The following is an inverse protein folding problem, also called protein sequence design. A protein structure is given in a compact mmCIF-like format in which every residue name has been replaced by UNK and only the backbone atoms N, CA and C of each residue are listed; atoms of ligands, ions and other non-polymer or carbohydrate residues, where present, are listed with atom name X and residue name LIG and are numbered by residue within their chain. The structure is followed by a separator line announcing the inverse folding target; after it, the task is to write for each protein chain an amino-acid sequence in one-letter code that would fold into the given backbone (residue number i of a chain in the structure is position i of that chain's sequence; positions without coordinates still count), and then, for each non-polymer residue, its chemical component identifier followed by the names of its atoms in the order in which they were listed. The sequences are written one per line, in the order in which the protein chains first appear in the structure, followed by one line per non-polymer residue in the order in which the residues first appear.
data_IF_837289203386
#
_entry.id   IF_837289203386
#
_cell.length_a   1.000
_cell.length_b   1.000
_cell.length_c   1.000
_cell.angle_alpha   90.00
_cell.angle_beta   90.00
_cell.angle_gamma   90.00
#
_symmetry.space_group_name_H-M   'P 1'
#
loop_
_entity.id
_entity.type
_entity.pdbx_description
1 polymer ?
#
# COMPACT_ATOMS: atom_id res chain seq x y z
N UNK A 1 15.64 3.84 -17.08
CA UNK A 1 14.33 3.96 -17.88
C UNK A 1 13.98 4.34 -16.53
N UNK A 2 12.51 4.87 -17.08
CA UNK A 2 11.62 5.67 -16.36
C UNK A 2 10.57 4.15 -15.37
N UNK A 3 10.47 4.87 -13.88
CA UNK A 3 10.33 3.63 -13.36
C UNK A 3 8.57 4.04 -13.83
N UNK A 4 8.44 2.14 -14.01
CA UNK A 4 6.40 1.27 -14.29
C UNK A 4 6.19 1.70 -12.86
N UNK A 5 5.09 2.72 -12.85
CA UNK A 5 4.17 2.66 -11.34
C UNK A 5 2.98 2.06 -11.54
N UNK A 6 2.74 1.03 -12.55
CA UNK A 6 2.00 -0.06 -12.95
C UNK A 6 2.24 -1.00 -13.24
N UNK A 7 3.00 -1.83 -12.26
CA UNK A 7 3.71 -3.32 -12.77
C UNK A 7 2.55 -4.17 -12.96
N UNK A 8 2.63 -5.70 -13.22
CA UNK A 8 2.02 -6.60 -12.17
C UNK A 8 2.68 -7.49 -11.90
N UNK A 9 3.13 -7.28 -10.49
CA UNK A 9 3.43 -8.48 -9.80
C UNK A 9 3.20 -9.75 -8.64
N UNK A 10 3.84 -10.83 -8.45
CA UNK A 10 3.13 -11.99 -8.13
C UNK A 10 4.88 -12.57 -7.09
N UNK A 11 3.58 -13.38 -6.27
CA UNK A 11 4.57 -14.31 -5.41
C UNK A 11 3.88 -15.49 -5.44
N UNK A 12 3.01 -16.00 -6.18
CA UNK A 12 2.30 -16.92 -6.14
C UNK A 12 0.93 -16.83 -5.40
N UNK A 13 1.23 -16.25 -3.85
CA UNK A 13 0.22 -16.05 -3.08
C UNK A 13 -0.38 -14.76 -3.56
N UNK A 14 -0.25 -13.84 -3.63
CA UNK A 14 -0.53 -12.23 -4.47
C UNK A 14 -0.35 -11.83 -5.59
N UNK A 15 -1.68 -11.45 -6.64
CA UNK A 15 -0.74 -10.95 -7.59
C UNK A 15 -1.25 -9.40 -7.29
N UNK A 16 -0.68 -8.39 -7.05
CA UNK A 16 -0.66 -6.77 -7.46
C UNK A 16 -0.61 -6.23 -9.03
N UNK A 17 -1.25 -5.83 -9.51
CA UNK A 17 -1.66 -5.37 -10.37
C UNK A 17 -2.38 -3.80 -10.69
N UNK A 18 -2.43 -3.23 -11.82
CA UNK A 18 -3.03 -1.99 -11.84
C UNK A 18 -4.08 -1.91 -11.75
N UNK A 19 -4.86 -0.94 -11.00
CA UNK A 19 -6.07 -0.79 -10.99
C UNK A 19 -7.00 -0.32 -12.48
N UNK A 20 -8.26 -1.19 -12.13
CA UNK A 20 -9.12 -0.54 -13.67
C UNK A 20 -10.41 -0.07 -12.93
N UNK A 21 -11.07 0.68 -14.14
CA UNK A 21 -12.72 0.84 -13.72
C UNK A 21 -13.22 -0.50 -13.07
N UNK A 22 -13.19 -1.50 -14.07
CA UNK A 22 -14.54 -2.68 -13.54
C UNK A 22 -14.00 -3.30 -11.99
N UNK A 23 -13.04 -3.00 -11.39
CA UNK A 23 -12.45 -3.34 -10.08
C UNK A 23 -13.36 -2.96 -9.17
N UNK A 24 -14.14 -1.86 -9.39
CA UNK A 24 -14.70 -1.29 -8.47
C UNK A 24 -15.61 -1.98 -7.45
N UNK A 25 -16.62 -3.03 -7.73
CA UNK A 25 -17.23 -4.03 -6.96
C UNK A 25 -16.13 -5.05 -5.90
N UNK A 26 -15.08 -5.39 -6.66
CA UNK A 26 -14.38 -6.43 -6.11
C UNK A 26 -13.57 -5.38 -4.68
N UNK A 27 -13.38 -4.18 -4.93
CA UNK A 27 -12.42 -3.52 -4.39
C UNK A 27 -13.76 -2.83 -3.27
N UNK A 28 -14.61 -2.35 -3.19
CA UNK A 28 -15.53 -1.94 -2.74
C UNK A 28 -16.00 -3.30 -1.62
N UNK A 29 -15.75 -4.23 -2.55
CA UNK A 29 -16.30 -5.66 -1.32
C UNK A 29 -15.04 -5.92 0.05
N UNK A 30 -13.85 -5.48 -0.26
CA UNK A 30 -12.57 -5.80 0.56
C UNK A 30 -13.07 -4.34 1.43
N UNK A 31 -13.37 -3.43 1.12
CA UNK A 31 -13.58 -2.32 1.53
C UNK A 31 -14.51 -1.95 2.57
N UNK A 32 -16.00 -3.01 2.41
CA UNK A 32 -16.68 -2.41 2.67
C UNK A 32 -17.57 -2.93 4.44
N UNK A 33 -16.53 -3.38 4.89
CA UNK A 33 -16.14 -3.58 6.60
C UNK A 33 -16.21 -2.61 7.48
N UNK A 34 -16.87 -1.74 8.08
CA UNK A 34 -16.19 -1.08 9.25
C UNK A 34 -14.81 -1.35 9.96
N UNK A 35 -14.68 -2.95 9.99
CA UNK A 35 -13.27 -3.78 10.90
C UNK A 35 -12.62 -2.96 9.73
N UNK A 36 -12.26 -3.29 8.80
CA UNK A 36 -11.12 -2.82 7.59
C UNK A 36 -10.58 -1.61 8.16
N UNK A 37 -11.27 -0.49 8.21
CA UNK A 37 -11.04 1.02 8.76
C UNK A 37 -11.01 1.52 10.35
N UNK A 38 -11.00 0.22 10.90
CA UNK A 38 -11.01 0.18 12.36
C UNK A 38 -9.52 0.80 12.74
N UNK A 39 -9.56 2.61 13.61
CA UNK A 39 -7.93 3.06 13.40
C UNK A 39 -7.43 3.97 12.62
N UNK A 40 -8.81 3.64 11.61
CA UNK A 40 -7.98 4.68 10.61
C UNK A 40 -8.53 6.19 10.22
N UNK A 41 -7.46 7.26 10.40
CA UNK A 41 -7.97 8.31 10.05
C UNK A 41 -9.81 8.33 9.33
N UNK A 42 -9.63 7.54 7.94
CA UNK A 42 -10.67 8.29 7.37
C UNK A 42 -11.46 6.53 7.68
N UNK A 43 -12.32 6.02 8.97
CA UNK A 43 -12.95 5.51 9.19
C UNK A 43 -14.45 4.93 8.85
N UNK A 44 -15.02 5.51 8.14
CA UNK A 44 -16.31 5.57 7.23
C UNK A 44 -16.07 5.58 5.74
N UNK A 45 -15.00 4.84 5.36
CA UNK A 45 -14.80 4.75 3.88
C UNK A 45 -15.60 2.94 3.93
N UNK A 46 -15.55 2.29 4.72
CA UNK A 46 -16.79 1.16 4.19
C UNK A 46 -17.87 1.58 3.76
N UNK A 47 -18.63 2.82 3.71
CA UNK A 47 -19.91 3.34 3.21
C UNK A 47 -19.77 3.97 1.66
N UNK A 48 -20.60 3.06 1.23
CA UNK A 48 -20.27 2.79 -0.96
C UNK A 48 -20.25 4.64 -1.04
N UNK A 49 -21.11 5.41 -0.31
CA UNK A 49 -21.16 6.65 -1.22
C UNK A 49 -20.01 7.32 -0.66
N UNK A 50 -19.16 7.27 0.43
CA UNK A 50 -17.79 7.55 0.50
C UNK A 50 -16.71 6.69 0.04
N UNK A 51 -17.11 5.83 -0.41
CA UNK A 51 -15.94 4.99 -1.20
C UNK A 51 -15.97 5.31 -2.79
N UNK A 52 -16.69 5.12 -3.22
CA UNK A 52 -16.67 5.85 -4.64
C UNK A 52 -16.27 7.15 -4.70
N UNK A 53 -15.80 8.02 -4.37
CA UNK A 53 -15.35 9.27 -4.73
C UNK A 53 -13.65 9.03 -4.45
N UNK A 54 -13.26 8.19 -3.36
CA UNK A 54 -11.77 7.63 -2.77
C UNK A 54 -11.36 6.85 -4.08
N UNK A 55 -12.50 5.77 -4.69
CA UNK A 55 -11.64 4.81 -5.70
C UNK A 55 -11.83 5.70 -6.90
N UNK A 56 -12.94 6.70 -7.26
CA UNK A 56 -12.48 7.42 -8.31
C UNK A 56 -10.40 8.54 -8.22
N UNK A 57 -10.78 8.73 -6.82
CA UNK A 57 -9.36 9.17 -6.81
C UNK A 57 -8.27 8.40 -6.79
N UNK A 58 -8.22 7.18 -6.46
CA UNK A 58 -7.63 5.99 -6.85
C UNK A 58 -7.22 5.81 -7.88
N UNK A 59 -8.19 5.58 -9.17
CA UNK A 59 -8.33 5.61 -10.51
C UNK A 59 -7.62 6.22 -11.24
N UNK A 60 -7.85 7.57 -11.29
CA UNK A 60 -7.35 8.91 -11.63
C UNK A 60 -5.76 8.98 -11.47
N UNK A 61 -5.54 8.34 -10.28
CA UNK A 61 -3.73 8.74 -10.54
C UNK A 61 -3.27 7.67 -10.81
N UNK A 62 -3.59 6.83 -11.69
CA UNK A 62 -2.81 6.08 -12.44
C UNK A 62 -2.01 5.20 -11.70
N UNK A 63 -1.57 5.30 -10.58
CA UNK A 63 -0.87 4.61 -9.97
C UNK A 63 -1.05 3.16 -8.75
N UNK A 64 -2.27 3.42 -9.00
CA UNK A 64 -2.27 1.95 -7.83
C UNK A 64 -2.54 0.87 -8.25
N UNK A 65 -2.42 0.11 -7.56
CA UNK A 65 -2.59 -1.40 -7.83
C UNK A 65 -3.35 -2.42 -7.15
N UNK A 66 -4.32 -2.68 -6.96
CA UNK A 66 -5.18 -3.66 -6.70
C UNK A 66 -4.49 -5.38 -6.36
N UNK A 67 -4.77 -5.64 -5.06
CA UNK A 67 -4.20 -7.23 -4.58
C UNK A 67 -5.51 -7.91 -4.94
N UNK A 68 -4.76 -8.86 -5.88
CA UNK A 68 -5.19 -10.23 -5.67
C UNK A 68 -4.91 -11.34 -5.40
N UNK A 69 -5.95 -12.03 -3.99
CA UNK A 69 -5.45 -13.26 -3.95
C UNK A 69 -5.42 -14.36 -4.34
N UNK A 70 -4.52 -14.68 -4.53
CA UNK A 70 -4.47 -16.42 -5.95
C UNK A 70 -3.44 -17.13 -5.23
N UNK A 71 -3.30 -17.17 -4.29
CA UNK A 71 -3.00 -18.22 -3.46
C UNK A 71 -3.61 -19.44 -3.88
N UNK A 72 -4.74 -20.15 -3.70
CA UNK A 72 -5.74 -20.89 -4.21
C UNK A 72 -4.94 -21.75 -5.65
N UNK A 73 -4.46 -21.31 -6.46
CA UNK A 73 -4.01 -21.39 -7.67
C UNK A 73 -4.83 -22.21 -8.79
N UNK A 74 -5.89 -21.74 -8.77
CA UNK A 74 -7.20 -21.84 -9.01
C UNK A 74 -7.88 -21.94 -10.54
N UNK A 75 -9.20 -22.16 -10.92
CA UNK A 75 -9.93 -22.08 -11.87
C UNK A 75 -10.85 -20.93 -11.38
N UNK A 76 -11.08 -20.22 -9.97
CA UNK A 76 -11.40 -19.21 -9.74
C UNK A 76 -11.16 -18.15 -9.88
N UNK A 77 -11.81 -17.28 -10.53
CA UNK A 77 -11.22 -15.40 -10.40
C UNK A 77 -10.57 -15.36 -9.26
N UNK A 78 -9.47 -14.60 -9.36
CA UNK A 78 -9.09 -14.26 -8.25
C UNK A 78 -9.66 -13.25 -7.40
N UNK A 79 -9.94 -13.74 -5.84
CA UNK A 79 -10.62 -12.02 -4.93
C UNK A 79 -10.28 -10.65 -4.74
N UNK A 80 -10.20 -9.75 -5.12
CA UNK A 80 -9.67 -8.75 -4.88
C UNK A 80 -9.33 -8.38 -3.03
N UNK A 81 -8.55 -8.31 -2.30
CA UNK A 81 -8.39 -8.42 -1.09
C UNK A 81 -7.84 -6.80 -0.58
N UNK A 82 -8.10 -5.79 -1.44
CA UNK A 82 -7.15 -4.25 -1.22
C UNK A 82 -6.69 -3.75 -2.33
N UNK A 83 -6.05 -2.72 -1.98
CA UNK A 83 -4.80 -2.10 -2.68
C UNK A 83 -3.80 -1.31 -2.29
N UNK A 84 -2.88 -0.77 -2.83
CA UNK A 84 -1.58 0.00 -2.16
C UNK A 84 -1.21 0.89 -3.68
N UNK A 85 -0.47 2.02 -3.11
CA UNK A 85 0.00 2.85 -4.55
C UNK A 85 1.20 3.32 -4.58
N UNK A 86 1.87 3.83 -5.82
CA UNK A 86 2.86 4.28 -5.64
C UNK A 86 2.94 5.73 -6.21
N UNK A 87 3.57 6.62 -5.22
CA UNK A 87 3.24 8.36 -5.37
C UNK A 87 5.04 9.08 -4.95
N UNK A 88 5.05 9.83 -5.86
CA UNK A 88 6.40 10.90 -5.15
C UNK A 88 6.34 10.95 -3.97
N UNK A 89 7.59 11.24 -2.64
CA UNK A 89 7.15 12.23 -1.95
C UNK A 89 6.69 13.88 -1.57
N UNK A 90 5.57 14.12 -1.02
CA UNK A 90 6.08 15.44 -1.45
C UNK A 90 6.92 16.81 -1.09
N UNK A 91 7.80 16.30 -0.52
CA UNK A 91 8.70 17.29 0.03
C UNK A 91 10.24 16.32 -0.66
N UNK A 92 10.10 15.54 -0.92
CA UNK A 92 11.68 15.17 -1.62
C UNK A 92 11.71 14.75 -3.02
N UNK A 93 12.09 15.58 -3.79
CA UNK A 93 12.92 15.42 -5.71
C UNK A 93 13.17 14.06 -5.78
N UNK A 94 12.55 13.62 -6.89
CA UNK A 94 13.20 12.20 -7.27
C UNK A 94 12.62 10.90 -6.21
N UNK A 95 11.87 11.00 -5.54
CA UNK A 95 11.42 9.88 -4.42
C UNK A 95 10.48 9.43 -5.01
N UNK A 96 10.35 7.83 -4.37
CA UNK A 96 9.12 7.06 -4.28
C UNK A 96 8.53 6.85 -3.65
N UNK A 97 7.28 6.82 -3.00
CA UNK A 97 6.27 6.50 -1.57
C UNK A 97 5.37 5.62 -2.09
N UNK A 98 5.05 4.62 -0.99
CA UNK A 98 4.43 3.60 -1.38
C UNK A 98 3.25 3.95 0.36
N UNK A 99 1.68 4.16 -0.12
CA UNK A 99 0.84 4.21 0.86
C UNK A 99 -0.34 3.75 -0.03
N UNK A 100 -1.50 4.61 0.59
CA UNK A 100 -2.80 4.11 0.35
C UNK A 100 -3.34 2.98 0.74
N UNK A 101 -2.65 2.15 1.50
CA UNK A 101 -3.17 0.71 0.94
C UNK A 101 -4.22 0.45 2.22
N UNK A 102 -4.67 -0.09 1.75
CA UNK A 102 -5.81 -1.25 2.48
C UNK A 102 -5.86 -2.63 2.03
N UNK A 103 -6.08 -3.55 3.00
CA UNK A 103 -6.68 -4.59 3.00
C UNK A 103 -7.81 -5.20 3.99
N UNK A 104 -8.71 -6.15 3.14
CA UNK A 104 -9.79 -6.66 3.85
C UNK A 104 -9.22 -7.02 5.44
N UNK A 105 -10.11 -6.69 6.01
CA UNK A 105 -9.34 -7.15 7.67
C UNK A 105 -9.82 -8.65 7.92
N UNK A 106 -10.00 -9.24 7.06
CA UNK A 106 -10.23 -11.06 6.71
C UNK A 106 -8.61 -11.44 6.65
N UNK A 107 -8.00 -10.26 6.20
CA UNK A 107 -6.21 -10.71 5.63
C UNK A 107 -5.46 -10.09 6.49
N UNK A 108 -5.93 -9.35 7.91
CA UNK A 108 -5.03 -8.98 8.67
C UNK A 108 -4.07 -9.76 9.69
N UNK A 109 -2.95 -9.76 10.01
CA UNK A 109 -2.34 -10.27 10.95
C UNK A 109 -1.83 -11.51 10.40
N UNK A 110 -1.39 -11.77 8.95
CA UNK A 110 -1.03 -12.71 7.85
C UNK A 110 0.44 -12.51 7.36
N UNK A 111 0.41 -12.84 6.46
CA UNK A 111 2.05 -12.53 5.68
C UNK A 111 1.63 -11.46 4.58
N UNK A 112 0.31 -11.40 3.94
CA UNK A 112 -0.35 -10.83 3.11
C UNK A 112 0.02 -9.04 3.08
N UNK A 113 -0.25 -8.63 3.94
CA UNK A 113 0.28 -6.44 3.99
C UNK A 113 2.11 -7.02 3.65
N UNK A 114 2.55 -7.73 4.20
CA UNK A 114 4.39 -8.00 3.80
C UNK A 114 4.59 -8.71 3.02
N UNK A 115 3.70 -9.40 2.66
CA UNK A 115 3.47 -10.03 0.97
C UNK A 115 3.57 -8.77 -0.42
N UNK A 116 2.29 -8.01 -0.39
CA UNK A 116 2.28 -7.08 -0.96
C UNK A 116 3.65 -5.69 -0.85
N UNK A 117 4.22 -5.12 0.19
CA UNK A 117 4.96 -4.83 0.45
C UNK A 117 6.27 -5.01 0.12
N UNK A 118 6.66 -6.29 0.26
CA UNK A 118 7.90 -6.84 -0.60
C UNK A 118 7.73 -6.44 -1.86
N UNK A 119 6.69 -7.38 -2.55
CA UNK A 119 6.61 -7.19 -4.32
C UNK A 119 7.03 -5.94 -4.21
N UNK A 120 5.80 -4.65 -3.77
CA UNK A 120 6.39 -3.24 -4.34
C UNK A 120 8.01 -2.56 -4.18
N UNK A 121 8.37 -3.25 -2.90
CA UNK A 121 9.38 -2.48 -2.23
C UNK A 121 10.51 -3.12 -3.23
N UNK A 122 10.60 -4.27 -3.64
CA UNK A 122 11.43 -5.18 -4.49
C UNK A 122 11.52 -4.53 -5.82
N UNK A 123 10.27 -4.01 -6.35
CA UNK A 123 9.88 -3.42 -7.56
C UNK A 123 10.49 -2.25 -8.11
N UNK A 124 10.62 -0.77 -6.54
CA UNK A 124 10.84 0.48 -6.48
C UNK A 124 12.06 0.35 -6.16
N UNK A 125 12.93 -0.40 -5.47
CA UNK A 125 14.46 -0.63 -5.95
C UNK A 125 14.96 -1.25 -6.93
N UNK A 126 14.54 -1.69 -7.88
CA UNK A 126 15.75 -1.42 -9.52
C UNK A 126 15.36 -0.04 -9.85
N UNK A 127 14.81 1.26 -9.47
CA UNK A 127 14.87 2.38 -9.64
C UNK A 127 15.41 3.15 -8.50
N UNK A 128 15.29 3.13 -7.10
CA UNK A 128 15.26 4.30 -6.42
C UNK A 128 16.19 3.57 -5.49
N UNK A 129 16.78 4.15 -4.28
CA UNK A 129 17.68 3.42 -3.19
C UNK A 129 17.17 4.02 -1.58
N UNK A 130 15.90 4.31 -2.11
CA UNK A 130 15.03 4.37 -0.66
C UNK A 130 13.47 4.51 -1.38
N UNK A 131 12.61 4.34 -0.05
CA UNK A 131 11.15 4.29 -0.24
C UNK A 131 10.78 4.75 0.73
N UNK A 132 9.71 5.60 0.62
CA UNK A 132 8.74 6.17 1.72
C UNK A 132 7.28 5.96 2.24
N UNK A 133 7.45 6.16 3.01
CA UNK A 133 5.91 5.83 4.26
C UNK A 133 5.56 7.20 4.82
N UNK A 134 4.35 7.93 4.65
CA UNK A 134 3.84 9.23 5.27
C UNK A 134 2.54 8.15 5.92
N UNK A 135 2.64 8.68 7.21
CA UNK A 135 1.59 8.16 8.14
C UNK A 135 1.24 9.01 9.15
N UNK A 136 -0.06 9.28 9.03
CA UNK A 136 -0.71 10.44 10.07
C UNK A 136 -0.34 9.89 11.95
N UNK A 137 -0.16 10.47 12.68
CA UNK A 137 0.27 10.22 13.71
C UNK A 137 -0.18 9.34 14.45
N UNK A 138 -2.14 9.37 14.61
CA UNK A 138 -2.89 8.75 14.32
C UNK A 138 -3.45 7.39 14.24
N UNK A 139 -2.55 7.24 12.82
CA UNK A 139 -2.78 5.56 12.62
C UNK A 139 -1.63 4.74 12.97
N UNK A 140 -1.65 4.46 13.92
CA UNK A 140 -1.03 3.61 15.35
C UNK A 140 -0.94 2.18 14.27
N UNK A 141 -1.79 1.24 13.60
CA UNK A 141 -1.93 0.57 12.93
C UNK A 141 -0.71 0.16 12.02
N UNK A 142 -0.56 1.59 11.27
CA UNK A 142 0.36 1.62 9.84
C UNK A 142 1.60 1.69 10.30
N UNK A 143 1.61 2.82 11.50
CA UNK A 143 3.21 2.76 11.66
C UNK A 143 3.74 1.58 12.63
N UNK A 144 3.22 0.41 13.62
CA UNK A 144 3.79 -0.92 13.47
C UNK A 144 3.74 -1.49 12.31
N UNK A 145 3.01 -1.51 11.03
CA UNK A 145 3.35 -2.01 10.03
C UNK A 145 4.12 -1.85 9.21
N UNK A 146 4.69 -0.47 8.80
CA UNK A 146 5.74 0.06 8.43
C UNK A 146 7.12 -0.54 9.13
N UNK A 147 7.06 -0.28 10.56
CA UNK A 147 8.33 -0.75 11.07
C UNK A 147 8.68 -2.39 11.29
N UNK A 148 7.54 -3.35 11.02
CA UNK A 148 8.18 -4.48 10.69
C UNK A 148 8.44 -4.94 9.30
N UNK A 149 8.10 -4.13 8.23
CA UNK A 149 8.96 -4.60 7.06
C UNK A 149 10.04 -2.89 7.38
N UNK A 150 10.77 -3.08 8.11
CA UNK A 150 11.87 -2.33 8.63
C UNK A 150 12.29 -1.25 8.20
N UNK A 151 11.09 -0.41 7.89
CA UNK A 151 10.68 1.20 8.23
C UNK A 151 11.55 2.48 9.51
N UNK A 152 12.33 2.55 8.99
CA UNK A 152 12.69 3.92 9.86
C UNK A 152 11.99 4.84 10.07
N UNK A 153 11.80 5.15 11.41
CA UNK A 153 11.21 6.89 11.14
C UNK A 153 12.53 7.65 11.41
N UNK A 154 12.00 8.94 10.06
CA UNK A 154 13.17 9.72 9.75
C UNK A 154 12.90 10.89 10.20
N UNK A 155 11.77 11.76 10.13
CA UNK A 155 10.94 13.07 10.39
C UNK A 155 10.04 12.89 10.66
N UNK A 156 9.20 14.46 10.88
CA UNK A 156 7.84 14.48 11.04
C UNK A 156 7.86 16.13 10.04
N UNK A 157 7.09 16.06 9.15
CA UNK A 157 6.50 17.01 8.71
C UNK A 157 4.92 17.78 8.52
N UNK A 158 4.68 18.61 8.03
CA UNK A 158 3.28 19.05 7.84
C UNK A 158 3.29 18.82 6.37
N UNK A 159 2.31 17.63 5.49
CA UNK A 159 2.48 17.40 4.42
C UNK A 159 1.10 17.30 3.72
N UNK A 160 0.85 18.04 2.22
CA UNK A 160 -0.37 17.76 1.68
C UNK A 160 -0.53 16.09 0.98
N UNK A 161 -0.23 14.69 1.77
CA UNK A 161 -0.08 13.87 1.09
C UNK A 161 -1.85 13.48 0.23
N UNK A 162 -2.89 13.79 1.11
CA UNK A 162 -3.97 14.18 0.50
C UNK A 162 -5.14 14.65 -0.08
N UNK A 163 -4.12 15.68 0.10
CA UNK A 163 -4.87 17.21 -0.57
C UNK A 163 -4.75 18.06 0.67
N UNK A 164 -5.09 17.81 1.74
CA UNK A 164 -5.14 18.57 3.25
C UNK A 164 -3.79 18.95 3.33
N UNK A 165 -3.37 20.02 3.75
CA UNK A 165 -2.07 19.83 4.52
C UNK A 165 -2.30 19.08 6.21
N UNK A 166 -1.19 18.14 6.31
CA UNK A 166 -1.67 17.52 8.14
C UNK A 166 -0.46 16.94 8.31
N UNK A 167 -0.05 17.31 9.76
CA UNK A 167 1.25 16.34 10.33
C UNK A 167 1.08 14.63 9.86
N UNK A 168 2.70 14.80 9.32
CA UNK A 168 2.73 12.95 9.00
C UNK A 168 4.34 12.93 9.19
N UNK A 169 3.75 11.60 10.02
CA UNK A 169 5.25 10.92 10.14
C UNK A 169 5.33 10.41 9.19
N UNK A 170 6.84 10.54 8.60
CA UNK A 170 8.09 10.24 7.50
C UNK A 170 8.83 8.93 8.25
N UNK A 171 8.34 8.14 7.11
CA UNK A 171 9.70 6.84 7.08
C UNK A 171 10.12 6.68 6.31
N UNK A 172 11.31 5.81 6.47
CA UNK A 172 12.48 5.76 5.32
C UNK A 172 12.63 4.17 5.41
N UNK A 173 12.73 3.46 4.02
CA UNK A 173 13.20 2.04 3.93
C UNK A 173 14.35 1.96 3.10
N UNK A 174 15.45 2.25 3.11
CA UNK A 174 16.66 2.15 1.90
C UNK A 174 16.64 0.43 1.44
N UNK A 175 17.35 0.52 0.49
CA UNK A 175 17.24 -0.89 -0.83
C UNK A 175 18.12 -1.92 0.19
N UNK A 176 19.26 -1.00 1.01
CA UNK A 176 20.27 -2.15 1.55
C UNK A 176 19.81 -2.92 3.18
N UNK A 177 18.79 -1.86 3.69
CA UNK A 177 18.17 -2.46 4.86
C UNK A 177 17.25 -3.11 4.83
N UNK A 178 16.41 -2.92 3.31
CA UNK A 178 15.19 -4.21 2.92
C UNK A 178 16.23 -5.56 2.49
N UNK A 179 17.39 -5.53 1.95
CA UNK A 179 18.02 -6.41 1.36
C UNK A 179 18.53 -7.25 2.85
N UNK A 180 18.91 -6.50 3.97
CA UNK A 180 19.15 -7.45 5.14
C UNK A 180 18.34 -8.04 5.84
N UNK A 181 17.12 -7.52 5.47
CA UNK A 181 15.55 -8.33 6.71
C UNK A 181 15.28 -9.24 5.69
N UNK A 182 15.72 -9.62 4.59
CA UNK A 182 14.94 -10.46 3.97
C UNK A 182 16.05 -12.17 4.33
N UNK A 183 17.11 -11.64 4.21
CA UNK A 183 18.34 -12.05 4.15
C UNK A 183 17.91 -12.75 5.82
N UNK A 184 17.87 -11.92 6.60
CA UNK A 184 17.76 -12.81 8.37
C UNK A 184 16.22 -13.49 8.27
N UNK A 185 15.17 -12.86 7.17
CA UNK A 185 13.99 -13.89 7.62
C UNK A 185 14.38 -15.93 6.58
N UNK A 186 15.24 -15.34 5.94
CA UNK A 186 15.30 -16.75 5.36
C UNK A 186 15.77 -18.06 6.01
N UNK A 187 16.61 -17.66 7.16
CA UNK A 187 17.11 -18.64 8.08
C UNK A 187 16.48 -19.01 9.51
#
# INVERSE_FOLDING_TARGET
MAFNAQPRLSNGMLTPRPLAEADFEGLYLAASSPETWAGHPKHDRWQRTIFEPYFAFLLETGTTLVALDTSTGGTHEAKIIGCSRYYPAPDIKESMSIGFTFLDHLYWGGAWNRAMKALMLEHAFETFDEVWLHIVPTNIRSQKAAQKIGADYAYTADLAVTGAVTETLCYRISKTGWQQLVLNSSQ
#
